data_IF_844224753806
#
_entry.id   IF_844224753806
#
_cell.length_a   1.000
_cell.length_b   1.000
_cell.length_c   1.000
_cell.angle_alpha   90.00
_cell.angle_beta   90.00
_cell.angle_gamma   90.00
#
_symmetry.space_group_name_H-M   'P 1'
#
loop_
_entity.id
_entity.type
_entity.pdbx_description
1 polymer ?
#
# COMPACT_ATOMS: atom_id res chain seq x y z
N UNK A 1 23.78 13.42 -18.50
CA UNK A 1 24.34 13.25 -16.81
C UNK A 1 23.32 14.49 -16.36
N UNK A 2 22.35 13.54 -16.32
CA UNK A 2 21.15 13.90 -14.76
C UNK A 2 20.94 13.15 -14.18
N UNK A 3 21.22 12.03 -13.61
CA UNK A 3 20.82 10.82 -13.27
C UNK A 3 21.29 10.31 -12.18
N UNK A 4 22.84 11.26 -11.31
CA UNK A 4 23.43 10.41 -10.21
C UNK A 4 22.68 11.43 -8.99
N UNK A 5 22.30 12.12 -9.26
CA UNK A 5 22.02 12.90 -7.72
C UNK A 5 20.91 12.44 -7.13
N UNK A 6 19.58 12.37 -8.31
CA UNK A 6 18.15 11.81 -7.67
C UNK A 6 18.51 10.35 -7.14
N UNK A 7 19.07 10.03 -7.47
CA UNK A 7 19.73 8.36 -6.49
C UNK A 7 20.42 8.24 -4.96
N UNK A 8 21.18 8.82 -5.20
CA UNK A 8 22.00 9.40 -3.69
C UNK A 8 20.78 9.81 -2.73
N UNK A 9 20.08 10.98 -3.13
CA UNK A 9 19.01 11.48 -2.14
C UNK A 9 17.74 10.66 -1.90
N UNK A 10 17.23 9.37 -2.83
CA UNK A 10 16.70 8.83 -1.97
C UNK A 10 16.79 7.43 -1.53
N UNK A 11 18.46 7.35 -1.18
CA UNK A 11 19.24 6.50 -1.02
C UNK A 11 19.65 6.84 0.77
N UNK A 12 19.99 8.44 0.97
CA UNK A 12 20.17 8.71 2.21
C UNK A 12 19.09 9.30 2.85
N UNK A 13 18.02 9.69 2.16
CA UNK A 13 16.13 10.09 2.76
C UNK A 13 16.11 9.41 4.04
N UNK A 14 16.00 7.81 3.57
CA UNK A 14 15.20 6.76 5.26
C UNK A 14 16.74 6.82 5.84
N UNK A 15 18.10 6.96 5.87
CA UNK A 15 19.12 7.32 6.80
C UNK A 15 18.84 8.97 7.65
N UNK A 16 18.73 9.52 7.13
CA UNK A 16 18.15 11.32 7.02
C UNK A 16 17.14 11.45 7.97
N UNK A 17 15.98 10.79 7.51
CA UNK A 17 14.97 10.66 8.44
C UNK A 17 14.95 10.08 9.85
N UNK A 18 15.95 8.57 9.86
CA UNK A 18 15.92 7.98 11.38
C UNK A 18 16.82 8.94 11.91
N UNK A 19 17.94 9.95 11.34
CA UNK A 19 18.60 10.71 12.27
C UNK A 19 17.83 11.76 12.85
N UNK A 20 16.96 12.23 11.69
CA UNK A 20 16.66 13.15 12.74
C UNK A 20 15.32 13.01 13.35
N UNK A 21 14.45 11.94 13.58
CA UNK A 21 14.00 11.24 14.90
C UNK A 21 14.48 11.26 15.87
N UNK A 22 15.96 10.43 15.66
CA UNK A 22 16.44 10.30 17.10
C UNK A 22 17.27 11.79 17.54
N UNK A 23 17.47 12.38 16.56
CA UNK A 23 17.94 13.77 17.26
C UNK A 23 16.73 14.55 18.11
N UNK A 24 15.41 14.37 17.70
CA UNK A 24 14.18 15.10 18.07
C UNK A 24 14.32 14.37 19.46
N UNK A 25 14.00 12.82 19.73
CA UNK A 25 14.19 12.12 20.45
C UNK A 25 15.12 12.34 21.83
N UNK A 26 16.41 12.98 21.14
CA UNK A 26 17.53 13.33 22.10
C UNK A 26 16.92 14.48 22.61
N UNK A 27 16.33 15.41 22.16
CA UNK A 27 16.42 16.87 22.06
C UNK A 27 14.93 16.49 23.44
N UNK A 28 13.80 15.73 23.09
CA UNK A 28 13.21 15.37 24.48
C UNK A 28 13.40 15.20 25.24
N UNK A 29 14.26 14.27 25.52
CA UNK A 29 14.78 13.53 26.46
C UNK A 29 15.90 14.61 27.56
N UNK A 30 16.72 15.16 26.57
CA UNK A 30 17.43 16.36 27.40
C UNK A 30 16.32 17.21 28.15
N UNK A 31 15.27 18.21 26.96
CA UNK A 31 14.16 18.99 27.72
C UNK A 31 13.53 17.92 29.14
N UNK A 32 13.28 16.49 29.00
CA UNK A 32 12.64 16.33 30.10
C UNK A 32 13.55 15.96 31.37
N UNK A 33 14.69 15.89 30.79
CA UNK A 33 16.03 15.80 32.17
C UNK A 33 16.00 17.44 32.81
N UNK A 34 15.96 17.95 31.76
CA UNK A 34 16.38 19.51 31.84
C UNK A 34 15.05 20.16 33.03
N UNK A 35 13.78 19.98 32.63
CA UNK A 35 12.58 20.49 33.49
C UNK A 35 12.28 19.21 34.72
N UNK A 36 12.88 18.19 34.65
CA UNK A 36 12.94 17.12 35.96
C UNK A 36 14.06 17.80 37.37
N UNK A 37 15.30 18.46 37.13
CA UNK A 37 15.97 18.93 37.62
C UNK A 37 15.83 20.06 38.29
N UNK A 38 15.13 21.12 37.16
CA UNK A 38 14.59 22.28 37.54
C UNK A 38 13.53 22.75 38.54
N UNK A 39 12.46 21.66 38.65
CA UNK A 39 11.29 21.87 39.30
C UNK A 39 11.88 21.40 40.95
N UNK A 40 11.10 22.29 41.91
CA UNK A 40 11.36 22.29 43.27
C UNK A 40 11.01 21.54 44.01
N UNK A 41 9.35 21.61 43.96
CA UNK A 41 8.91 19.72 44.43
C UNK A 41 9.24 18.99 44.17
N UNK A 42 9.38 17.93 44.73
CA UNK A 42 9.61 16.30 44.50
C UNK A 42 8.84 16.23 43.34
N UNK A 43 7.58 15.90 44.14
CA UNK A 43 6.23 15.32 43.37
C UNK A 43 6.24 15.59 42.14
N UNK A 44 7.19 17.17 41.56
CA UNK A 44 6.57 17.28 40.41
C UNK A 44 7.97 16.80 39.67
N UNK A 45 8.92 16.37 40.28
CA UNK A 45 10.40 15.82 39.61
C UNK A 45 10.04 14.58 38.88
N UNK A 46 8.89 13.80 40.06
CA UNK A 46 8.25 12.65 40.04
C UNK A 46 7.46 12.13 38.85
N UNK A 47 6.67 13.22 38.46
CA UNK A 47 5.59 12.91 37.56
C UNK A 47 6.38 13.12 36.11
N UNK A 48 7.43 14.48 36.14
CA UNK A 48 8.26 14.82 35.01
C UNK A 48 8.83 13.11 34.07
N UNK A 49 9.52 12.91 35.22
CA UNK A 49 10.49 11.49 35.56
C UNK A 49 9.77 10.62 35.10
N UNK A 50 8.51 10.10 35.24
CA UNK A 50 7.81 9.09 35.17
C UNK A 50 7.08 9.48 33.24
N UNK A 51 6.59 10.33 33.89
CA UNK A 51 5.39 10.88 32.42
C UNK A 51 6.64 10.68 31.32
N UNK A 52 8.06 11.40 31.31
CA UNK A 52 8.52 11.64 30.42
C UNK A 52 9.12 10.38 30.01
N UNK A 53 9.44 9.68 30.82
CA UNK A 53 9.84 7.82 30.28
C UNK A 53 8.71 7.59 30.01
N UNK A 54 7.53 7.26 29.90
CA UNK A 54 6.32 6.69 29.61
C UNK A 54 6.24 7.03 27.87
N UNK A 55 6.35 8.75 28.03
CA UNK A 55 5.71 9.13 26.56
C UNK A 55 7.15 8.56 25.75
N UNK A 56 8.44 8.87 25.96
CA UNK A 56 9.71 8.42 25.18
C UNK A 56 9.80 7.01 25.23
N UNK A 57 9.29 5.97 25.84
CA UNK A 57 9.15 4.26 25.77
C UNK A 57 8.43 4.10 24.73
N UNK A 58 6.87 4.68 24.88
CA UNK A 58 5.80 5.11 23.93
C UNK A 58 6.46 4.71 22.89
N UNK A 59 6.79 6.57 22.22
CA UNK A 59 7.35 6.70 21.44
C UNK A 59 8.33 6.02 20.08
N UNK A 60 9.26 5.65 21.17
CA UNK A 60 10.46 4.74 20.39
C UNK A 60 9.69 3.44 19.71
N UNK A 61 8.88 2.50 21.46
CA UNK A 61 8.15 1.70 20.84
C UNK A 61 7.18 1.55 19.41
N UNK A 62 6.50 2.58 19.45
CA UNK A 62 5.69 2.66 17.79
C UNK A 62 6.54 2.90 16.82
N UNK A 63 7.82 3.59 16.69
CA UNK A 63 8.52 3.79 15.58
C UNK A 63 9.51 2.32 15.59
N UNK A 64 9.60 1.33 16.22
CA UNK A 64 10.08 -0.33 16.11
C UNK A 64 9.35 -1.03 15.61
N UNK A 65 7.62 -0.72 16.04
CA UNK A 65 6.66 -1.32 15.18
C UNK A 65 6.34 -0.87 13.67
N UNK A 66 6.93 0.25 13.44
CA UNK A 66 6.66 1.23 12.85
C UNK A 66 7.91 0.66 11.26
N UNK A 67 8.38 0.16 11.83
CA UNK A 67 10.05 -0.28 10.77
C UNK A 67 9.43 -1.99 10.98
N UNK A 68 8.80 -2.80 11.33
CA UNK A 68 8.35 -3.95 11.19
C UNK A 68 7.07 -4.14 10.50
N UNK A 69 6.58 -3.00 10.45
CA UNK A 69 4.96 -2.45 9.34
C UNK A 69 5.88 -2.50 7.80
N UNK A 70 6.73 -1.81 7.48
CA UNK A 70 7.48 -1.15 6.57
C UNK A 70 8.14 -2.32 5.92
N UNK A 71 8.70 -3.03 6.80
CA UNK A 71 9.18 -4.60 6.24
C UNK A 71 8.33 -5.58 5.63
N UNK A 72 7.18 -5.15 6.25
CA UNK A 72 5.73 -6.46 5.87
C UNK A 72 5.62 -5.49 4.55
N UNK A 73 5.45 -4.08 4.47
CA UNK A 73 4.57 -3.62 2.95
C UNK A 73 5.87 -3.72 1.75
N UNK A 74 6.99 -4.00 2.69
CA UNK A 74 7.99 -3.25 1.34
C UNK A 74 8.34 -4.97 0.95
N UNK A 75 8.26 -5.97 1.64
CA UNK A 75 7.88 -7.39 1.34
C UNK A 75 7.24 -7.79 0.36
N UNK A 76 6.07 -7.40 0.49
CA UNK A 76 4.64 -7.12 -0.66
C UNK A 76 4.94 -6.77 -1.74
N UNK A 77 5.21 -5.39 -1.26
CA UNK A 77 5.26 -4.04 -3.14
C UNK A 77 6.11 -4.04 -3.45
N UNK A 78 7.48 -4.05 -2.81
CA UNK A 78 8.78 -4.20 -3.64
C UNK A 78 9.71 -5.40 -3.90
N UNK A 79 9.36 -6.44 -3.08
CA UNK A 79 9.68 -7.76 -3.20
C UNK A 79 8.72 -8.91 -3.93
N UNK A 80 7.61 -8.68 -3.83
CA UNK A 80 6.61 -9.54 -4.43
C UNK A 80 6.89 -11.03 -3.96
N UNK A 81 7.29 -10.75 -2.65
CA UNK A 81 7.15 -11.82 -1.64
C UNK A 81 6.37 -12.05 -0.80
N UNK A 82 5.38 -12.58 -0.81
CA UNK A 82 4.29 -13.84 -0.31
C UNK A 82 4.89 -14.34 0.72
N UNK A 83 5.84 -15.24 0.76
CA UNK A 83 6.09 -15.68 2.51
C UNK A 83 7.00 -14.23 3.29
N UNK A 84 7.96 -13.87 2.77
CA UNK A 84 8.73 -12.97 3.56
C UNK A 84 7.54 -11.42 4.10
N UNK A 85 6.31 -11.31 3.38
CA UNK A 85 5.60 -10.55 3.65
C UNK A 85 4.70 -11.30 5.02
N UNK A 86 4.26 -11.86 5.41
CA UNK A 86 3.51 -12.73 5.79
C UNK A 86 4.72 -13.56 6.89
N UNK A 87 5.71 -13.31 7.03
CA UNK A 87 6.79 -14.16 7.93
C UNK A 87 6.49 -12.37 8.82
N UNK A 88 6.72 -11.33 8.51
CA UNK A 88 6.89 -9.86 8.65
C UNK A 88 5.51 -9.45 9.48
N UNK A 89 4.27 -9.86 8.83
CA UNK A 89 2.93 -10.00 9.30
C UNK A 89 3.34 -10.08 10.87
N UNK A 90 3.44 -12.13 10.92
CA UNK A 90 3.04 -12.48 12.08
C UNK A 90 4.18 -11.76 13.44
N UNK A 91 5.30 -11.11 12.97
CA UNK A 91 6.20 -10.77 13.80
C UNK A 91 5.72 -9.33 14.46
N UNK A 92 5.10 -8.39 13.43
CA UNK A 92 4.17 -7.34 13.43
C UNK A 92 3.39 -7.68 14.43
N UNK A 93 2.16 -8.41 14.39
CA UNK A 93 0.90 -9.13 15.12
C UNK A 93 1.70 -9.23 16.78
N UNK A 94 2.69 -10.29 16.69
CA UNK A 94 3.56 -10.59 17.77
C UNK A 94 3.70 -9.69 19.06
N UNK A 95 4.48 -8.52 18.00
CA UNK A 95 5.13 -7.28 18.23
C UNK A 95 4.14 -6.21 19.27
N UNK A 96 2.94 -6.17 18.44
CA UNK A 96 1.88 -4.88 18.50
C UNK A 96 0.76 -5.33 19.61
N UNK A 97 1.01 -5.18 20.69
CA UNK A 97 0.20 -5.59 22.00
C UNK A 97 -0.96 -4.47 22.00
N UNK A 98 -0.74 -2.95 21.47
CA UNK A 98 -1.83 -2.43 21.73
C UNK A 98 -2.75 -2.25 20.72
N UNK A 99 -2.34 -3.13 19.53
CA UNK A 99 -3.37 -3.21 18.10
C UNK A 99 -3.03 -1.92 17.70
N UNK A 100 -2.29 -1.35 17.57
CA UNK A 100 -2.07 0.14 16.86
C UNK A 100 -1.90 0.04 15.63
N UNK A 101 -1.48 -0.86 15.12
CA UNK A 101 -1.66 -1.41 13.07
C UNK A 101 -3.11 -1.57 12.83
N UNK A 102 -3.86 -1.99 13.70
CA UNK A 102 -5.23 -2.85 13.03
C UNK A 102 -5.80 -2.25 11.78
N UNK A 103 -5.61 -1.12 11.72
CA UNK A 103 -6.21 -0.48 10.47
C UNK A 103 -5.33 -0.61 9.36
N UNK A 104 -4.34 -0.45 9.18
CA UNK A 104 -3.07 -0.71 8.43
C UNK A 104 -2.77 -2.22 7.53
N UNK A 105 -3.34 -3.28 9.13
CA UNK A 105 -3.56 -4.71 8.36
C UNK A 105 -4.47 -4.94 7.86
N UNK A 106 -5.73 -4.45 7.85
CA UNK A 106 -6.99 -4.55 6.94
C UNK A 106 -6.86 -4.11 5.85
N UNK A 107 -5.81 -3.37 5.52
CA UNK A 107 -5.63 -2.80 3.73
C UNK A 107 -4.25 -3.94 3.61
N UNK A 108 -3.66 -4.32 4.36
CA UNK A 108 -2.24 -5.31 3.84
C UNK A 108 -2.92 -6.77 3.94
N UNK A 109 -4.10 -6.93 4.42
CA UNK A 109 -4.29 -8.46 4.34
C UNK A 109 -5.11 -8.25 2.97
N UNK A 110 -6.31 -7.54 2.62
CA UNK A 110 -6.74 -7.27 1.49
C UNK A 110 -5.61 -7.45 0.03
N UNK A 111 -4.73 -6.87 0.28
CA UNK A 111 -3.16 -7.15 -1.12
C UNK A 111 -2.87 -8.05 -0.78
N UNK A 112 -2.88 -8.80 0.35
CA UNK A 112 -2.30 -10.37 0.43
C UNK A 112 -2.83 -11.15 0.09
N UNK A 113 -4.57 -10.92 -0.03
CA UNK A 113 -4.98 -12.14 -0.54
C UNK A 113 -5.33 -11.97 -1.79
N UNK A 114 -5.41 -10.56 -2.85
CA UNK A 114 -5.30 -10.52 -3.90
C UNK A 114 -4.11 -11.12 -4.35
N UNK A 115 -2.94 -11.01 -3.84
CA UNK A 115 -1.70 -11.33 -4.13
C UNK A 115 -1.13 -13.14 -4.45
N UNK A 116 -2.28 -13.31 -3.43
CA UNK A 116 -2.40 -14.69 -3.38
C UNK A 116 -3.18 -15.62 -3.99
N UNK A 117 -3.68 -14.59 -4.94
CA UNK A 117 -5.25 -14.85 -5.57
C UNK A 117 -6.05 -15.97 -5.44
N UNK A 118 -6.46 -15.32 -4.00
CA UNK A 118 -7.35 -15.72 -3.92
C UNK A 118 -8.94 -14.52 -3.32
N UNK A 119 -8.98 -13.95 -4.44
CA UNK A 119 -9.86 -13.07 -5.04
C UNK A 119 -11.10 -13.16 -4.04
N UNK A 120 -11.97 -14.14 -3.92
CA UNK A 120 -12.81 -14.45 -3.39
C UNK A 120 -12.96 -14.24 -1.63
N UNK A 121 -12.14 -14.81 -1.30
CA UNK A 121 -11.63 -14.53 0.26
C UNK A 121 -11.38 -12.82 0.53
N UNK A 122 -10.39 -12.30 -0.53
CA UNK A 122 -10.41 -10.52 -0.75
C UNK A 122 -11.84 -9.79 -0.55
N UNK A 123 -12.19 -10.21 -1.15
CA UNK A 123 -13.93 -9.84 -1.39
C UNK A 123 -15.03 -10.05 0.23
N UNK A 124 -14.62 -10.88 0.60
CA UNK A 124 -15.21 -11.56 1.76
C UNK A 124 -14.85 -10.47 2.76
N UNK A 125 -13.22 -11.17 3.14
CA UNK A 125 -12.31 -9.80 3.79
C UNK A 125 -12.81 -8.33 4.06
N UNK A 126 -12.94 -8.15 3.12
CA UNK A 126 -13.13 -6.46 2.43
C UNK A 126 -14.93 -5.94 3.08
N UNK A 127 -15.79 -6.56 3.13
CA UNK A 127 -17.20 -6.89 3.41
C UNK A 127 -16.67 -7.24 4.79
N UNK A 128 -16.58 -7.89 5.70
CA UNK A 128 -16.01 -8.45 7.00
C UNK A 128 -15.62 -7.03 7.78
N UNK A 129 -14.93 -6.47 7.26
CA UNK A 129 -14.25 -4.93 7.65
C UNK A 129 -14.69 -3.85 7.11
N UNK A 130 -16.32 -4.18 6.24
CA UNK A 130 -16.87 -2.35 5.45
C UNK A 130 -17.00 -1.51 6.67
N UNK A 131 -16.94 -1.73 7.87
CA UNK A 131 -16.91 0.06 8.12
C UNK A 131 -15.77 0.89 8.76
N UNK A 132 -14.26 -0.11 8.67
CA UNK A 132 -13.38 0.30 8.40
C UNK A 132 -12.58 0.92 7.09
N UNK A 133 -13.60 0.40 5.84
CA UNK A 133 -13.26 0.81 4.24
C UNK A 133 -14.03 2.27 4.29
N UNK A 134 -15.68 2.31 4.87
CA UNK A 134 -16.29 3.07 4.79
C UNK A 134 -15.88 4.44 5.83
N UNK A 135 -15.01 4.38 6.85
CA UNK A 135 -14.42 5.30 7.60
C UNK A 135 -13.66 6.56 6.91
N UNK A 136 -12.98 6.42 6.04
CA UNK A 136 -12.63 7.66 5.19
C UNK A 136 -12.66 7.36 3.59
N UNK A 137 -12.82 8.79 2.53
CA UNK A 137 -12.61 9.03 1.43
C UNK A 137 -11.96 7.80 0.63
N UNK A 138 -10.32 7.90 1.37
CA UNK A 138 -9.28 7.51 0.74
C UNK A 138 -9.56 5.50 0.90
N UNK A 139 -10.39 5.34 1.98
CA UNK A 139 -10.32 3.82 2.10
C UNK A 139 -11.40 3.41 1.97
N UNK A 140 -12.51 4.43 1.19
CA UNK A 140 -13.54 3.98 0.61
C UNK A 140 -12.95 3.75 -1.35
N UNK A 141 -11.72 4.67 -1.26
CA UNK A 141 -11.33 4.58 -2.61
C UNK A 141 -10.72 2.94 -3.06
N UNK A 142 -10.16 3.07 -1.92
CA UNK A 142 -9.50 1.34 -1.66
C UNK A 142 -9.92 0.05 -2.29
N UNK A 143 -11.46 0.22 -1.15
CA UNK A 143 -12.23 -0.73 -1.42
C UNK A 143 -12.97 -0.97 -2.60
N UNK A 144 -13.39 -0.26 -3.33
CA UNK A 144 -13.70 0.18 -4.65
C UNK A 144 -12.87 -0.11 -5.84
N UNK A 145 -11.77 0.13 -5.53
CA UNK A 145 -10.72 -0.13 -6.46
C UNK A 145 -10.31 -1.58 -6.41
N UNK A 146 -10.03 -2.02 -5.21
CA UNK A 146 -9.26 -3.61 -4.58
C UNK A 146 -10.88 -4.59 -5.11
N UNK A 147 -11.80 -3.98 -5.23
CA UNK A 147 -12.98 -4.67 -5.66
C UNK A 147 -13.00 -5.12 -7.42
N UNK A 148 -12.95 -4.10 -7.88
CA UNK A 148 -12.98 -3.89 -9.24
C UNK A 148 -11.46 -5.08 -9.60
N UNK A 149 -10.36 -4.74 -9.48
CA UNK A 149 -9.14 -5.58 -9.92
C UNK A 149 -9.67 -7.59 -9.19
N UNK A 150 -10.17 -7.50 -7.92
CA UNK A 150 -10.94 -8.87 -7.50
C UNK A 150 -11.93 -9.16 -8.67
N UNK A 151 -12.78 -8.46 -9.24
CA UNK A 151 -14.06 -8.96 -10.10
C UNK A 151 -13.06 -8.95 -11.31
N UNK A 152 -11.91 -8.20 -11.43
CA UNK A 152 -11.45 -8.58 -13.12
C UNK A 152 -10.42 -9.81 -13.03
N UNK A 153 -10.22 -10.01 -12.28
CA UNK A 153 -9.59 -11.92 -12.14
C UNK A 153 -10.61 -12.52 -11.96
N UNK A 154 -12.00 -12.12 -11.39
CA UNK A 154 -12.59 -13.65 -11.41
C UNK A 154 -13.35 -13.41 -12.65
N UNK A 155 -12.92 -12.79 -13.48
CA UNK A 155 -14.20 -12.75 -15.18
C UNK A 155 -15.98 -12.14 -14.40
N UNK A 156 -15.91 -11.08 -13.77
CA UNK A 156 -17.45 -10.86 -13.49
C UNK A 156 -17.34 -9.48 -14.13
N UNK A 157 -17.79 -9.25 -15.29
CA UNK A 157 -17.77 -7.69 -15.85
C UNK A 157 -18.82 -7.17 -15.40
N UNK A 158 -19.68 -7.72 -14.74
CA UNK A 158 -21.09 -6.69 -14.15
C UNK A 158 -20.91 -6.13 -13.02
N UNK A 159 -20.08 -6.92 -12.19
CA UNK A 159 -19.83 -6.23 -10.96
C UNK A 159 -18.76 -5.29 -10.78
N UNK A 160 -17.92 -5.79 -12.03
CA UNK A 160 -16.35 -4.82 -12.34
C UNK A 160 -17.73 -3.25 -12.79
N UNK A 161 -18.51 -3.00 -13.96
CA UNK A 161 -18.91 -1.84 -13.84
C UNK A 161 -19.71 -1.15 -12.87
N UNK A 162 -20.81 -1.73 -11.68
CA UNK A 162 -20.47 -1.56 -10.69
C UNK A 162 -19.49 -0.44 -9.76
N UNK A 163 -18.07 -1.08 -9.69
CA UNK A 163 -17.28 -0.95 -9.43
C UNK A 163 -16.82 0.19 -9.95
N UNK A 164 -16.86 0.59 -11.22
CA UNK A 164 -16.62 1.45 -11.84
C UNK A 164 -17.42 3.06 -12.02
N UNK A 165 -18.86 2.66 -11.88
CA UNK A 165 -19.55 3.64 -11.29
C UNK A 165 -19.20 4.34 -10.17
N UNK A 166 -18.71 3.39 -9.57
CA UNK A 166 -18.63 4.26 -7.76
C UNK A 166 -17.32 4.63 -7.39
N UNK A 167 -16.19 4.35 -8.08
CA UNK A 167 -15.10 4.89 -8.69
C UNK A 167 -15.00 5.97 -9.73
N UNK A 168 -16.26 6.14 -10.48
CA UNK A 168 -16.16 7.75 -11.36
C UNK A 168 -16.90 8.79 -10.41
N UNK A 169 -17.80 8.33 -9.32
CA UNK A 169 -17.80 9.01 -8.31
C UNK A 169 -16.57 10.03 -7.78
N UNK A 170 -15.74 9.79 -7.47
CA UNK A 170 -14.49 10.17 -7.06
C UNK A 170 -13.70 11.22 -8.15
N UNK A 171 -13.53 10.84 -9.74
CA UNK A 171 -12.98 11.44 -10.25
C UNK A 171 -13.53 12.78 -10.40
N UNK A 172 -14.62 12.80 -10.19
CA UNK A 172 -16.17 14.44 -10.22
C UNK A 172 -15.60 15.03 -8.88
N UNK A 173 -15.25 14.28 -7.71
CA UNK A 173 -15.17 15.24 -6.64
C UNK A 173 -13.45 15.66 -6.43
N UNK A 174 -13.52 17.45 -5.84
CA UNK A 174 -12.57 17.87 -5.82
C UNK A 174 -10.95 17.51 -5.16
N UNK A 175 -10.61 17.18 -6.43
CA UNK A 175 -9.12 16.35 -6.58
C UNK A 175 -8.18 16.34 -5.36
N UNK A 176 -8.40 17.72 -5.06
CA UNK A 176 -7.56 18.33 -3.57
C UNK A 176 -7.75 17.29 -2.60
N UNK A 177 -8.81 16.94 -1.89
CA UNK A 177 -9.29 16.25 -1.29
C UNK A 177 -9.10 14.71 -1.00
N UNK A 178 -8.06 14.09 -2.08
CA UNK A 178 -7.64 12.73 -2.14
C UNK A 178 -5.81 12.49 -2.22
N UNK A 179 -5.51 11.70 -1.37
CA UNK A 179 -4.18 11.80 -2.82
C UNK A 179 -4.40 11.25 -4.03
N UNK A 180 -3.84 11.27 -4.78
CA UNK A 180 -3.70 10.36 -5.92
C UNK A 180 -2.93 8.70 -5.87
N UNK A 181 -3.87 8.41 -4.99
CA UNK A 181 -3.21 6.89 -4.83
C UNK A 181 -3.26 6.07 -6.37
N UNK A 182 -4.11 5.85 -7.14
CA UNK A 182 -4.70 4.97 -8.09
C UNK A 182 -4.78 6.00 -9.15
N UNK A 183 -4.13 5.50 -10.73
CA UNK A 183 -4.52 5.85 -11.91
C UNK A 183 -6.09 5.65 -12.31
N UNK A 184 -6.33 6.93 -12.86
CA UNK A 184 -7.68 6.73 -13.51
C UNK A 184 -8.08 6.31 -14.83
N UNK A 185 -6.48 5.87 -15.30
CA UNK A 185 -6.53 5.11 -16.63
C UNK A 185 -6.57 3.84 -16.93
N UNK A 186 -6.05 3.51 -15.30
CA UNK A 186 -6.02 2.02 -15.24
C UNK A 186 -7.70 1.46 -15.12
N UNK A 187 -8.49 2.37 -13.91
CA UNK A 187 -9.81 2.05 -13.77
C UNK A 187 -10.19 2.17 -15.14
N UNK A 188 -10.37 3.45 -16.13
CA UNK A 188 -11.01 3.18 -17.44
C UNK A 188 -10.59 2.53 -17.89
N UNK A 189 -9.28 2.02 -18.41
CA UNK A 189 -9.20 0.87 -18.90
C UNK A 189 -9.65 -0.43 -18.35
N UNK A 190 -9.92 -0.89 -17.22
CA UNK A 190 -10.77 -2.15 -16.54
C UNK A 190 -11.89 -2.05 -17.00
N UNK A 191 -13.02 -0.89 -17.13
CA UNK A 191 -13.88 -0.50 -17.32
C UNK A 191 -14.32 -0.92 -19.06
N UNK A 192 -13.55 -0.97 -19.89
CA UNK A 192 -13.60 -0.88 -21.37
C UNK A 192 -13.41 -2.57 -21.31
N UNK A 193 -12.58 -3.40 -20.62
CA UNK A 193 -12.33 -4.20 -20.91
C UNK A 193 -13.32 -5.19 -20.04
N UNK A 194 -13.97 -4.99 -19.39
CA UNK A 194 -15.81 -5.14 -18.49
C UNK A 194 -16.96 -4.79 -20.03
N UNK A 195 -16.34 -3.98 -21.21
CA UNK A 195 -17.36 -3.61 -22.12
C UNK A 195 -17.01 -4.83 -23.56
N UNK A 196 -16.21 -5.24 -23.37
CA UNK A 196 -15.38 -6.31 -23.97
C UNK A 196 -14.50 -5.27 -24.99
N UNK A 197 -14.14 -4.03 -24.80
CA UNK A 197 -13.49 -3.01 -25.65
C UNK A 197 -12.06 -3.26 -25.35
N UNK A 198 -11.44 -4.56 -25.49
CA UNK A 198 -10.15 -4.43 -25.29
C UNK A 198 -9.44 -3.54 -26.19
N UNK A 199 -9.12 -3.37 -27.03
CA UNK A 199 -8.54 -2.38 -28.00
C UNK A 199 -8.23 -1.13 -27.28
N UNK A 200 -9.84 -0.10 -26.76
CA UNK A 200 -9.84 0.51 -25.65
C UNK A 200 -8.96 0.17 -24.48
N UNK A 201 -9.30 -0.92 -23.96
CA UNK A 201 -8.39 -1.15 -22.46
C UNK A 201 -7.29 -0.61 -22.66
N UNK A 202 -6.45 -1.42 -23.91
CA UNK A 202 -5.13 -1.28 -23.47
C UNK A 202 -4.27 -0.33 -24.11
N UNK A 203 -5.62 0.78 -24.62
CA UNK A 203 -4.76 2.32 -24.73
C UNK A 203 -4.98 3.35 -23.76
N UNK A 204 -5.79 2.75 -22.69
CA UNK A 204 -6.13 3.39 -21.19
C UNK A 204 -4.83 2.86 -20.60
N UNK A 205 -4.74 1.55 -20.39
CA UNK A 205 -3.14 1.35 -19.99
C UNK A 205 -1.95 1.78 -20.33
N UNK A 206 -1.87 1.89 -21.61
CA UNK A 206 -0.93 2.16 -21.94
C UNK A 206 -0.41 3.47 -21.92
N UNK A 207 -1.63 4.45 -21.38
CA UNK A 207 -1.03 5.99 -20.19
C UNK A 207 -0.33 5.73 -19.03
N UNK A 208 -0.28 4.44 -18.31
CA UNK A 208 0.48 4.39 -16.94
C UNK A 208 1.53 4.70 -17.20
N UNK A 209 2.26 5.86 -16.34
CA UNK A 209 3.87 6.09 -16.18
C UNK A 209 4.40 4.60 -15.37
N UNK A 210 5.07 3.78 -16.26
CA UNK A 210 5.10 2.57 -15.67
C UNK A 210 6.50 2.70 -14.64
N UNK A 211 7.57 4.06 -14.67
CA UNK A 211 8.64 4.56 -14.37
C UNK A 211 7.85 4.72 -13.01
N UNK A 212 6.86 4.67 -12.50
CA UNK A 212 6.01 5.73 -11.58
C UNK A 212 6.20 4.01 -10.09
N UNK A 213 5.61 3.07 -11.14
CA UNK A 213 4.73 1.71 -10.72
C UNK A 213 5.77 0.65 -9.60
N UNK A 214 5.71 0.49 -8.09
CA UNK A 214 6.28 -0.84 -8.22
C UNK A 214 6.08 -1.88 -8.64
N UNK A 215 7.20 -2.58 -8.06
CA UNK A 215 7.09 -4.13 -8.75
C UNK A 215 6.00 -4.70 -8.88
N UNK A 216 5.37 -4.92 -7.08
CA UNK A 216 3.74 -5.35 -7.79
C UNK A 216 3.05 -5.14 -8.31
N UNK A 217 2.64 -3.58 -8.65
CA UNK A 217 1.99 -2.94 -9.44
C UNK A 217 2.12 -2.90 -11.21
N UNK A 218 3.53 -3.19 -11.27
CA UNK A 218 4.21 -3.48 -12.85
C UNK A 218 4.31 -4.95 -12.68
N UNK A 219 3.97 -6.13 -12.07
CA UNK A 219 3.34 -7.29 -12.27
C UNK A 219 1.97 -7.58 -12.33
N UNK A 220 1.40 -6.55 -11.59
CA UNK A 220 -0.41 -6.16 -12.37
C UNK A 220 -0.77 -6.44 -13.94
N UNK A 221 0.01 -5.15 -13.80
CA UNK A 221 -0.02 -4.06 -15.19
C UNK A 221 0.27 -5.08 -16.59
N UNK A 222 1.42 -5.32 -16.22
CA UNK A 222 1.62 -6.47 -17.48
C UNK A 222 1.40 -7.79 -17.48
N UNK A 223 0.31 -8.50 -16.25
CA UNK A 223 -0.46 -9.08 -16.20
C UNK A 223 -1.65 -8.88 -17.03
N UNK A 224 -2.73 -7.93 -16.76
CA UNK A 224 -3.80 -6.82 -17.42
C UNK A 224 -3.52 -7.01 -19.12
N UNK A 225 -2.36 -6.30 -19.40
CA UNK A 225 -1.72 -5.98 -20.63
C UNK A 225 -1.74 -7.58 -21.37
N UNK A 226 -1.04 -8.53 -20.96
CA UNK A 226 -1.29 -9.78 -21.52
C UNK A 226 -2.53 -10.42 -21.77
N UNK A 227 -3.23 -9.86 -20.39
CA UNK A 227 -4.97 -10.48 -20.87
C UNK A 227 -5.64 -10.24 -22.00
N UNK A 228 -5.44 -8.77 -22.18
CA UNK A 228 -6.40 -7.80 -22.80
C UNK A 228 -5.78 -8.44 -24.36
N UNK A 229 -4.25 -8.44 -24.71
CA UNK A 229 -3.79 -9.19 -25.75
C UNK A 229 -4.24 -10.55 -26.62
N UNK A 230 -4.62 -10.80 -24.90
CA UNK A 230 -4.72 -12.41 -25.49
C UNK A 230 -6.48 -12.50 -25.92
N UNK A 231 -7.20 -11.60 -25.55
CA UNK A 231 -8.98 -11.29 -26.12
C UNK A 231 -8.74 -11.32 -27.10
N UNK A 232 -7.61 -10.47 -27.93
CA UNK A 232 -7.53 -10.10 -29.32
C UNK A 232 -6.96 -11.02 -29.67
N UNK A 233 -6.49 -11.93 -29.58
CA UNK A 233 -5.60 -13.11 -30.31
C UNK A 233 -4.14 -12.95 -30.87
N UNK A 234 -3.19 -11.63 -30.15
CA UNK A 234 -2.34 -11.46 -30.70
C UNK A 234 -1.26 -12.20 -29.30
N UNK A 235 -1.08 -13.29 -30.04
CA UNK A 235 0.31 -14.06 -29.34
C UNK A 235 1.41 -13.51 -29.37
N UNK A 236 2.06 -12.92 -30.30
CA UNK A 236 3.02 -11.97 -30.19
C UNK A 236 3.32 -11.07 -28.58
N UNK A 237 2.37 -10.25 -28.75
CA UNK A 237 2.57 -9.42 -27.37
C UNK A 237 2.09 -9.97 -25.69
N UNK A 238 1.35 -11.23 -26.04
CA UNK A 238 0.40 -12.19 -24.69
C UNK A 238 2.19 -12.52 -24.32
N UNK A 239 3.06 -13.26 -25.44
CA UNK A 239 4.22 -13.57 -24.88
C UNK A 239 5.42 -12.51 -24.22
N UNK A 240 5.25 -11.19 -24.95
CA UNK A 240 5.97 -10.62 -24.18
C UNK A 240 5.99 -9.63 -23.09
N UNK A 241 4.39 -9.72 -22.79
CA UNK A 241 3.73 -9.08 -21.21
C UNK A 241 3.89 -10.05 -20.52
N UNK A 242 3.39 -11.44 -20.71
CA UNK A 242 3.81 -12.68 -19.71
C UNK A 242 5.18 -12.86 -19.25
N UNK A 243 6.16 -12.61 -20.24
CA UNK A 243 7.51 -12.63 -19.58
C UNK A 243 8.18 -11.41 -18.50
N UNK A 244 7.37 -10.41 -18.99
CA UNK A 244 7.80 -8.88 -18.35
C UNK A 244 7.07 -8.95 -16.88
N UNK A 245 5.55 -9.58 -16.84
CA UNK A 245 5.03 -9.70 -15.74
C UNK A 245 5.93 -10.86 -14.80
N UNK A 246 6.35 -11.59 -15.37
CA UNK A 246 7.28 -12.94 -14.71
C UNK A 246 8.87 -12.06 -13.78
N UNK A 247 9.27 -11.27 -14.58
CA UNK A 247 10.42 -10.51 -13.99
C UNK A 247 10.13 -10.11 -12.86
N UNK A 248 8.38 -9.52 -12.39
CA UNK A 248 8.37 -8.67 -11.42
C UNK A 248 7.78 -9.63 -10.61
N UNK A 249 7.13 -10.58 -10.69
CA UNK A 249 5.75 -11.43 -9.97
C UNK A 249 6.49 -12.01 -8.65
N UNK A 250 7.52 -12.19 -8.97
CA UNK A 250 8.30 -13.51 -7.76
C UNK A 250 7.21 -14.36 -7.44
N UNK A 251 6.92 -14.34 -6.35
CA UNK A 251 5.62 -15.83 -5.55
C UNK A 251 4.72 -14.82 -5.85
N UNK A 252 3.91 -14.25 -6.57
CA UNK A 252 2.75 -13.45 -6.88
C UNK A 252 2.07 -14.11 -7.65
N UNK A 253 0.95 -14.28 -6.91
CA UNK A 253 -0.30 -15.83 -8.02
C UNK A 253 -1.43 -15.02 -8.99
N UNK A 254 -1.28 -15.28 -10.22
CA UNK A 254 -2.42 -14.81 -11.00
C UNK A 254 -3.14 -15.90 -11.56
N UNK A 255 -4.60 -15.75 -11.18
CA UNK A 255 -5.72 -16.91 -11.69
C UNK A 255 -5.32 -16.86 -13.05
#
# INVERSE_FOLDING_TARGET
MKNFSTNLFWRTYPLLRRLGLLVIYLIFAIYIIHITIDATALGAKLIYAIGGGIVLCGALYYEYLKILYTKMTTALTMQTDIFAAKKARAELLKRDVFKGFKGSLIIFDSLLLMDEGKYEACLAHMEKHRKFFFGTPDYLFIYWHNRLLCHYFLDQPAEMLKCGQKLAEFKQSDQRKFSPLFSFDEIDGLIASANGLHQKAIRCLDKLSVERLNARERSYYYYMLATEYRALNDQQQVGKYLKLTREYQNTLTFG
#
